data_IF_375498794605
#
_entry.id   IF_375498794605
#
_cell.length_a   1.000
_cell.length_b   1.000
_cell.length_c   1.000
_cell.angle_alpha   90.00
_cell.angle_beta   90.00
_cell.angle_gamma   90.00
#
_symmetry.space_group_name_H-M   'P 1'
#
loop_
_entity.id
_entity.type
_entity.pdbx_description
1 polymer ?
#
# COMPACT_ATOMS: atom_id res chain seq x y z
N UNK A 1 20.12 -5.28 11.99
CA UNK A 1 19.95 -3.91 13.41
C UNK A 1 18.85 -3.43 12.13
N UNK A 2 17.81 -2.95 13.02
CA UNK A 2 16.90 -2.08 12.49
C UNK A 2 17.16 -0.59 12.60
N UNK A 3 17.32 -0.08 11.28
CA UNK A 3 17.45 1.42 11.44
C UNK A 3 16.17 1.77 11.79
N UNK A 4 16.14 2.95 13.15
CA UNK A 4 15.30 3.62 12.79
C UNK A 4 15.29 5.05 11.92
N UNK A 5 14.39 5.15 10.76
CA UNK A 5 14.10 6.53 10.07
C UNK A 5 13.29 7.35 10.91
N UNK A 6 13.11 7.56 11.96
CA UNK A 6 11.95 8.22 12.89
C UNK A 6 12.44 9.93 12.24
N UNK A 7 11.56 10.88 11.57
CA UNK A 7 11.41 12.19 11.03
C UNK A 7 12.44 12.56 10.12
N UNK A 8 12.84 11.33 9.53
CA UNK A 8 13.68 11.00 8.24
C UNK A 8 12.99 11.69 7.37
N UNK A 9 13.47 12.83 6.08
CA UNK A 9 12.91 12.69 5.29
C UNK A 9 13.58 12.66 3.73
N UNK A 10 12.47 11.40 3.35
CA UNK A 10 12.96 10.02 2.19
C UNK A 10 12.29 10.39 1.09
N UNK A 11 11.33 12.06 1.32
CA UNK A 11 10.28 12.58 0.21
C UNK A 11 11.28 12.59 -1.24
N UNK A 12 10.51 12.27 -2.51
CA UNK A 12 11.57 12.28 -3.79
C UNK A 12 13.18 11.64 -3.59
N UNK A 13 13.04 10.35 -3.22
CA UNK A 13 14.26 9.92 -2.87
C UNK A 13 14.60 8.71 -3.92
N UNK A 14 15.43 8.31 -4.52
CA UNK A 14 15.43 7.37 -5.20
C UNK A 14 16.10 5.72 -4.16
N UNK A 15 15.16 4.74 -4.03
CA UNK A 15 14.88 3.31 -2.52
C UNK A 15 14.92 2.50 -3.83
N UNK A 16 15.04 2.62 -4.79
CA UNK A 16 14.74 1.93 -6.35
C UNK A 16 15.52 0.26 -5.59
N UNK A 17 14.78 -0.82 -5.66
CA UNK A 17 15.45 -2.56 -5.26
C UNK A 17 16.00 -2.36 -3.79
N UNK A 18 15.57 -1.30 -3.01
CA UNK A 18 16.39 -1.29 -1.76
C UNK A 18 15.38 -2.44 -0.60
N UNK A 19 16.51 -2.87 0.19
CA UNK A 19 15.87 -3.87 1.50
C UNK A 19 15.77 -3.08 2.25
N UNK A 20 14.70 -2.96 2.59
CA UNK A 20 13.77 -1.87 4.34
C UNK A 20 13.00 -2.89 4.41
N UNK A 21 12.92 -4.34 4.64
CA UNK A 21 12.36 -5.49 5.04
C UNK A 21 12.49 -5.20 6.71
N UNK A 22 11.51 -5.42 7.35
CA UNK A 22 11.36 -4.90 9.22
C UNK A 22 12.16 -4.14 9.78
N UNK A 23 12.28 -2.68 8.72
CA UNK A 23 12.26 -1.49 9.66
C UNK A 23 11.60 -1.03 10.25
N UNK A 24 11.36 0.27 10.95
CA UNK A 24 10.55 0.84 11.82
C UNK A 24 10.54 2.56 10.64
N UNK A 25 9.77 2.65 10.10
CA UNK A 25 10.04 3.96 8.83
C UNK A 25 9.15 5.18 9.65
N UNK A 26 8.32 4.68 11.12
CA UNK A 26 7.41 5.67 11.33
C UNK A 26 7.31 7.37 11.36
N UNK A 27 7.27 7.89 11.17
CA UNK A 27 7.46 9.61 10.86
C UNK A 27 8.56 10.26 9.85
N UNK A 28 8.39 8.86 8.78
CA UNK A 28 9.24 9.27 7.79
C UNK A 28 8.39 9.85 6.90
N UNK A 29 8.95 11.10 5.76
CA UNK A 29 8.03 11.62 4.77
C UNK A 29 8.73 10.47 3.21
N UNK A 30 7.77 9.58 2.93
CA UNK A 30 8.14 9.26 1.56
C UNK A 30 7.05 9.49 0.27
N UNK A 31 7.02 11.02 0.03
CA UNK A 31 6.07 11.64 -0.85
C UNK A 31 7.28 11.61 -1.86
N UNK A 32 6.13 11.09 -2.65
CA UNK A 32 6.85 10.80 -4.37
C UNK A 32 8.48 9.89 -4.32
N UNK A 33 8.75 9.49 -2.84
CA UNK A 33 9.66 8.89 -3.27
C UNK A 33 9.62 7.83 -4.42
N UNK A 34 10.92 7.27 -5.10
CA UNK A 34 10.45 6.06 -5.53
C UNK A 34 11.46 4.97 -5.33
N UNK A 35 10.51 4.08 -5.10
CA UNK A 35 10.54 2.89 -4.10
C UNK A 35 10.24 1.44 -5.04
N UNK A 36 9.91 1.65 -6.40
CA UNK A 36 10.36 0.48 -7.27
C UNK A 36 10.86 -0.50 -7.08
N UNK A 37 9.83 -1.92 -7.03
CA UNK A 37 10.84 -3.47 -6.79
C UNK A 37 11.45 -3.31 -4.97
N UNK A 38 11.28 -1.78 -4.42
CA UNK A 38 12.11 -2.60 -3.25
C UNK A 38 11.28 -3.49 -2.39
N UNK A 39 11.79 -4.01 -1.34
CA UNK A 39 11.11 -4.64 -0.19
C UNK A 39 10.89 -3.76 1.30
N UNK A 40 9.76 -3.62 0.82
CA UNK A 40 8.94 -3.83 2.79
C UNK A 40 8.70 -4.60 3.16
N UNK A 41 8.85 -5.66 3.14
CA UNK A 41 8.63 -6.61 4.08
C UNK A 41 8.19 -6.62 5.44
N UNK A 42 7.11 -6.58 6.18
CA UNK A 42 6.71 -6.08 7.85
C UNK A 42 7.73 -5.17 8.00
N UNK A 43 8.08 -4.50 7.19
CA UNK A 43 7.84 -2.52 7.38
C UNK A 43 6.74 -2.04 8.30
N UNK A 44 7.18 -1.10 9.09
CA UNK A 44 6.36 -0.15 9.98
C UNK A 44 6.17 1.01 9.40
N UNK A 45 5.33 1.47 8.39
CA UNK A 45 4.66 2.87 7.54
C UNK A 45 3.37 3.90 8.27
N UNK A 46 3.04 3.20 9.60
CA UNK A 46 1.87 3.32 9.81
C UNK A 46 1.52 4.91 10.21
N UNK A 47 0.96 5.37 9.52
CA UNK A 47 0.21 6.86 9.84
C UNK A 47 1.32 7.86 8.87
N UNK A 48 2.42 7.11 8.20
CA UNK A 48 3.35 7.76 7.24
C UNK A 48 2.92 8.76 6.24
N UNK A 49 3.53 9.83 5.29
CA UNK A 49 2.95 10.57 3.95
C UNK A 49 3.95 9.89 2.98
N UNK A 50 3.51 8.72 2.10
CA UNK A 50 3.41 7.88 1.01
C UNK A 50 2.64 8.44 -0.18
N UNK A 51 2.12 10.25 -0.32
CA UNK A 51 1.69 10.83 -1.71
C UNK A 51 2.29 10.88 -2.46
N UNK A 52 1.46 10.24 -3.82
CA UNK A 52 2.50 10.07 -5.27
C UNK A 52 3.88 9.59 -4.93
N UNK A 53 4.00 8.28 -4.15
CA UNK A 53 4.88 7.41 -3.95
C UNK A 53 4.83 6.86 -5.47
N UNK A 54 6.24 6.41 -5.99
CA UNK A 54 6.34 5.19 -6.76
C UNK A 54 6.29 3.54 -6.22
N UNK A 55 5.12 3.21 -6.05
CA UNK A 55 5.80 1.59 -5.53
C UNK A 55 5.05 0.19 -6.57
N UNK A 56 5.85 0.99 -7.98
CA UNK A 56 5.60 -0.20 -8.34
C UNK A 56 6.03 -1.39 -8.32
N UNK A 57 5.97 -2.35 -8.33
CA UNK A 57 6.41 -3.85 -8.63
C UNK A 57 6.82 -4.17 -6.58
N UNK A 58 6.34 -3.46 -5.88
CA UNK A 58 7.32 -3.25 -4.45
C UNK A 58 7.16 -4.23 -3.48
N UNK A 59 7.44 -4.97 -2.89
CA UNK A 59 7.31 -6.01 -2.18
C UNK A 59 6.49 -5.12 -1.11
N UNK A 60 5.50 -5.56 -0.50
CA UNK A 60 4.67 -5.08 0.43
C UNK A 60 3.79 -5.82 2.05
N UNK A 61 4.36 -6.98 1.47
CA UNK A 61 3.81 -8.51 2.24
C UNK A 61 4.28 -8.18 3.51
N UNK A 62 2.63 -8.08 4.66
CA UNK A 62 2.63 -7.60 6.08
C UNK A 62 3.08 -6.78 6.30
N UNK A 63 3.31 -5.80 5.63
CA UNK A 63 3.57 -4.13 5.83
C UNK A 63 2.57 -3.63 6.53
N UNK A 64 3.15 -2.65 7.94
CA UNK A 64 1.80 -2.21 8.80
C UNK A 64 1.86 -0.77 8.09
N UNK A 65 0.69 -0.50 6.97
CA UNK A 65 0.11 0.65 6.85
C UNK A 65 -1.39 1.40 7.24
N UNK A 66 -1.26 0.95 8.27
CA UNK A 66 -2.42 1.91 9.27
C UNK A 66 -2.20 3.12 8.99
N UNK A 67 -3.17 3.66 8.32
CA UNK A 67 -3.39 5.59 8.40
C UNK A 67 -2.38 5.93 7.41
N UNK A 68 -1.79 5.18 6.98
CA UNK A 68 -0.67 5.74 6.06
C UNK A 68 -1.47 6.30 5.03
N UNK A 69 -0.98 7.59 4.38
CA UNK A 69 -1.72 8.66 3.22
C UNK A 69 -0.77 8.56 1.61
N UNK A 70 -1.45 7.53 1.04
CA UNK A 70 -1.09 6.64 -0.17
C UNK A 70 -1.78 7.28 -1.54
N UNK A 71 -2.52 8.79 -1.05
CA UNK A 71 -2.89 9.12 -2.01
C UNK A 71 -2.17 9.56 -3.15
N UNK A 72 -3.13 9.71 -4.49
CA UNK A 72 -2.07 9.24 -5.86
C UNK A 72 -0.99 8.71 -5.85
N UNK A 73 -0.54 7.53 -5.00
CA UNK A 73 0.13 6.89 -5.09
C UNK A 73 0.52 5.56 -6.07
N UNK A 74 1.62 5.47 -6.83
CA UNK A 74 1.56 4.16 -8.00
C UNK A 74 1.69 2.78 -7.77
N UNK A 75 1.07 1.77 -6.63
CA UNK A 75 1.08 0.85 -6.52
C UNK A 75 0.88 -0.12 -7.61
N UNK A 76 1.03 0.10 -8.53
CA UNK A 76 0.42 -1.24 -9.56
C UNK A 76 1.65 -2.12 -9.94
N UNK A 77 0.99 -3.38 -9.64
CA UNK A 77 2.43 -4.52 -9.86
C UNK A 77 2.47 -4.81 -8.07
N UNK A 78 2.27 -4.57 -7.45
CA UNK A 78 2.62 -4.19 -6.17
C UNK A 78 2.39 -5.39 -5.35
N UNK A 79 2.83 -6.54 -4.14
CA UNK A 79 2.14 -7.39 -3.29
C UNK A 79 2.07 -6.93 -1.98
N UNK A 80 0.71 -6.86 -2.07
CA UNK A 80 0.35 -6.11 -0.17
C UNK A 80 0.09 -7.09 0.51
N UNK A 81 0.36 -8.54 -0.16
CA UNK A 81 -0.66 -9.89 0.91
C UNK A 81 -0.32 -9.85 2.17
N UNK A 82 -1.53 -9.80 2.58
CA UNK A 82 -1.40 -9.60 4.27
C UNK A 82 -0.78 -8.61 4.80
N UNK A 83 -0.76 -7.67 3.93
CA UNK A 83 -0.67 -5.43 4.47
C UNK A 83 -1.95 -5.45 5.73
N UNK A 84 -1.27 -4.68 6.54
CA UNK A 84 -1.86 -4.22 7.57
C UNK A 84 -2.59 -2.38 6.92
N UNK A 85 -3.75 -2.13 6.00
CA UNK A 85 -4.17 -1.23 5.69
C UNK A 85 -5.39 -0.79 6.13
N UNK A 86 -5.69 -0.80 7.71
CA UNK A 86 -6.68 -0.07 8.39
C UNK A 86 -6.81 1.45 8.47
N UNK A 87 -7.70 1.92 7.94
CA UNK A 87 -7.74 3.90 7.85
C UNK A 87 -7.03 3.94 7.15
N UNK A 88 -6.30 3.05 5.82
CA UNK A 88 -5.14 4.20 5.13
C UNK A 88 -6.66 5.04 3.75
N UNK A 89 -5.76 6.35 3.59
CA UNK A 89 -6.04 6.66 2.47
C UNK A 89 -5.39 6.31 1.01
N UNK A 90 -6.63 5.97 0.22
CA UNK A 90 -6.60 5.50 -1.40
C UNK A 90 -6.68 6.21 -2.44
N UNK A 91 -7.26 7.01 -1.67
CA UNK A 91 -7.72 8.46 -3.19
C UNK A 91 -6.79 8.69 -4.46
N UNK A 92 -7.31 8.40 -5.48
CA UNK A 92 -6.81 8.40 -6.34
C UNK A 92 -5.03 7.08 -6.48
N UNK A 93 -5.14 6.42 -6.03
CA UNK A 93 -4.35 5.17 -6.05
C UNK A 93 -4.22 4.48 -7.04
N UNK A 94 -3.17 4.17 -7.32
CA UNK A 94 -3.80 3.21 -9.00
C UNK A 94 -3.09 1.59 -8.33
N UNK A 95 -4.08 1.00 -8.25
CA UNK A 95 -4.30 -0.26 -7.59
C UNK A 95 -3.98 -1.41 -8.73
N UNK A 96 -3.82 -1.28 -10.20
CA UNK A 96 -3.60 -2.37 -10.87
C UNK A 96 -2.94 -3.18 -10.80
N UNK A 97 -3.43 -4.39 -11.51
CA UNK A 97 -2.78 -5.41 -10.44
C UNK A 97 -1.94 -6.04 -9.46
N UNK A 98 -2.13 -5.47 -7.93
CA UNK A 98 -2.09 -5.34 -7.40
C UNK A 98 -2.19 -6.40 -6.60
N UNK A 99 -1.29 -7.16 -5.77
CA UNK A 99 -2.11 -8.89 -5.10
C UNK A 99 -2.46 -8.48 -3.81
N UNK A 100 -3.58 -8.63 -3.39
CA UNK A 100 -4.28 -8.27 -2.02
C UNK A 100 -4.58 -9.11 -1.46
N UNK A 101 -4.73 -10.91 -1.59
CA UNK A 101 -4.48 -11.67 -1.09
C UNK A 101 -4.60 -11.57 0.77
N UNK A 102 -5.58 -11.74 1.29
CA UNK A 102 -5.63 -11.86 3.04
C UNK A 102 -5.77 -10.28 3.77
N UNK A 103 -5.82 -9.02 2.25
CA UNK A 103 -6.13 -7.91 2.59
C UNK A 103 -7.45 -7.22 3.29
N UNK A 104 -7.77 -6.81 4.43
CA UNK A 104 -8.83 -6.02 4.44
C UNK A 104 -8.46 -4.65 4.62
N UNK A 105 -9.94 -4.20 3.57
CA UNK A 105 -9.90 -3.12 2.89
C UNK A 105 -11.24 -2.15 3.84
N UNK A 106 -11.93 -3.26 4.56
CA UNK A 106 -13.32 -2.48 5.21
C UNK A 106 -13.42 -1.39 5.41
N UNK A 107 -12.26 -0.87 6.21
CA UNK A 107 -12.09 0.56 6.79
C UNK A 107 -11.34 1.49 6.03
N UNK A 108 -11.07 1.16 5.07
CA UNK A 108 -9.70 1.73 3.80
C UNK A 108 -10.74 3.18 3.12
N UNK A 109 -9.78 4.27 3.35
CA UNK A 109 -11.10 5.51 2.27
C UNK A 109 -10.27 5.68 1.35
N UNK A 110 -11.28 6.45 0.27
CA UNK A 110 -11.20 6.84 -0.59
C UNK A 110 -10.99 5.64 -2.23
N UNK A 111 -11.39 4.58 -1.69
CA UNK A 111 -11.27 3.31 -2.41
C UNK A 111 -12.50 3.80 -3.76
N UNK A 112 -12.65 4.00 -4.54
CA UNK A 112 -13.16 3.41 -5.99
C UNK A 112 -13.96 1.89 -6.52
N UNK A 113 -14.86 1.40 -7.34
CA UNK A 113 -15.02 0.49 -8.10
C UNK A 113 -13.81 0.16 -9.01
N UNK A 114 -13.17 0.70 -9.72
CA UNK A 114 -12.88 0.98 -10.59
C UNK A 114 -10.82 0.25 -10.22
N UNK A 115 -10.61 0.68 -8.74
CA UNK A 115 -9.35 0.41 -8.17
C UNK A 115 -9.68 -0.93 -7.67
N UNK A 116 -10.90 -1.87 -7.36
CA UNK A 116 -11.15 -2.88 -6.71
C UNK A 116 -11.03 -3.83 -7.98
N UNK A 117 -12.16 -3.15 -8.74
CA UNK A 117 -11.57 -4.49 -10.26
C UNK A 117 -10.41 -4.41 -11.45
N UNK A 118 -9.24 -3.88 -10.61
CA UNK A 118 -8.28 -3.49 -11.46
C UNK A 118 -7.03 -4.52 -10.47
N UNK A 119 -7.17 -4.87 -9.53
CA UNK A 119 -5.98 -5.63 -8.64
C UNK A 119 -6.66 -7.51 -8.85
N UNK A 120 -5.40 -7.93 -8.31
CA UNK A 120 -5.36 -9.51 -8.69
C UNK A 120 -6.14 -9.95 -7.53
N UNK A 121 -6.71 -11.11 -8.14
CA UNK A 121 -7.52 -12.15 -7.17
C UNK A 121 -8.39 -11.17 -6.18
N UNK A 122 -9.65 -10.42 -6.36
CA UNK A 122 -10.20 -9.42 -5.54
C UNK A 122 -10.56 -9.90 -4.72
N UNK A 123 -11.20 -11.56 -4.97
CA UNK A 123 -12.05 -12.44 -4.09
C UNK A 123 -11.05 -12.95 -2.96
N UNK A 124 -9.85 -12.75 -2.64
CA UNK A 124 -8.77 -13.19 -1.55
C UNK A 124 -8.79 -12.07 -0.86
N UNK A 125 -9.51 -10.60 -1.05
CA UNK A 125 -9.56 -9.38 -0.24
C UNK A 125 -10.85 -9.10 0.42
N UNK A 126 -10.92 -8.49 1.65
CA UNK A 126 -11.87 -8.22 2.21
C UNK A 126 -11.95 -6.60 1.61
N UNK A 127 -13.54 -6.25 1.23
CA UNK A 127 -13.85 -5.43 0.56
C UNK A 127 -15.05 -4.56 1.39
N UNK A 128 -15.22 -2.94 1.38
CA UNK A 128 -15.77 -2.40 2.40
C UNK A 128 -17.80 -3.00 1.64
N UNK A 129 -17.90 -3.02 2.85
CA UNK A 129 -19.69 -3.10 2.55
C UNK A 129 -20.45 -2.91 1.23
N UNK A 130 -20.48 -1.28 1.13
CA UNK A 130 -20.54 -0.62 0.13
C UNK A 130 -20.36 -1.29 -1.59
N UNK A 131 -19.12 -2.68 -1.36
CA UNK A 131 -18.43 -2.86 -2.60
C UNK A 131 -19.21 -4.52 -3.02
N UNK A 132 -19.48 -5.37 -1.98
CA UNK A 132 -19.68 -6.42 -1.75
C UNK A 132 -20.63 -6.93 -3.16
N UNK A 133 -21.64 -6.17 -3.37
CA UNK A 133 -22.59 -6.59 -4.80
C UNK A 133 -21.67 -6.72 -5.57
N UNK A 134 -20.73 -5.98 -6.14
CA UNK A 134 -19.65 -5.63 -7.59
C UNK A 134 -19.27 -7.23 -7.51
N UNK A 135 -18.51 -7.98 -6.43
CA UNK A 135 -18.16 -9.75 -7.03
C UNK A 135 -18.59 -10.33 -6.72
N UNK A 136 -20.02 -10.31 -5.86
CA UNK A 136 -21.08 -11.19 -6.45
C UNK A 136 -21.38 -11.14 -7.59
N UNK A 137 -21.58 -10.10 -8.45
CA UNK A 137 -22.15 -9.64 -10.02
C UNK A 137 -21.43 -10.87 -10.86
N UNK A 138 -20.36 -10.76 -11.16
CA UNK A 138 -19.29 -11.60 -11.57
C UNK A 138 -19.15 -13.26 -11.59
N UNK A 139 -19.47 -13.73 -10.59
CA UNK A 139 -19.65 -15.50 -10.68
C UNK A 139 -20.99 -16.01 -10.81
#
# INVERSE_FOLDING_TARGET
MKKKFEDADLSETDLRDVDLSGNDLRGADLRKADLRKAKLVATVLSGDDLRGADLRGTDLRGTNLRGADLRKANLSGADLSGADLDEAHLQDADLRSAKVNGVDFSHTLGLTRKQILSTKNPEEAVWPEKFKEILDSDS
#
